data_IF_377790391056
#
_entry.id   IF_377790391056
#
_cell.length_a   1.000
_cell.length_b   1.000
_cell.length_c   1.000
_cell.angle_alpha   90.00
_cell.angle_beta   90.00
_cell.angle_gamma   90.00
#
_symmetry.space_group_name_H-M   'P 1'
#
loop_
_entity.id
_entity.type
_entity.pdbx_description
1 polymer ?
#
# COMPACT_ATOMS: atom_id res chain seq x y z
N UNK A 1 14.32 12.43 -48.66
CA UNK A 1 15.11 12.98 -46.72
C UNK A 1 13.98 12.33 -46.08
N UNK A 2 14.26 11.72 -45.36
CA UNK A 2 13.25 10.67 -44.71
C UNK A 2 13.85 10.88 -43.35
N UNK A 3 13.55 12.34 -42.49
CA UNK A 3 13.54 12.36 -40.86
C UNK A 3 12.68 11.19 -39.99
N UNK A 4 13.83 10.81 -39.37
CA UNK A 4 13.35 10.16 -38.39
C UNK A 4 13.00 10.84 -36.87
N UNK A 5 11.99 10.77 -36.79
CA UNK A 5 11.72 11.42 -35.16
C UNK A 5 12.46 10.78 -33.73
N UNK A 6 13.32 11.78 -33.58
CA UNK A 6 14.38 11.51 -32.68
C UNK A 6 13.06 10.96 -31.21
N UNK A 7 13.63 10.14 -30.88
CA UNK A 7 12.92 9.26 -29.79
C UNK A 7 13.51 10.05 -28.42
N UNK A 8 12.84 10.75 -27.46
CA UNK A 8 13.47 11.23 -26.30
C UNK A 8 13.31 10.21 -25.03
N UNK A 9 14.30 10.03 -24.58
CA UNK A 9 14.53 9.22 -23.14
C UNK A 9 13.48 9.77 -22.29
N UNK A 10 12.66 8.56 -21.29
CA UNK A 10 12.13 8.34 -20.44
C UNK A 10 12.41 9.82 -19.64
N UNK A 11 13.63 10.37 -19.14
CA UNK A 11 13.63 11.74 -18.17
C UNK A 11 13.29 12.70 -18.90
N UNK A 12 13.79 12.64 -20.53
CA UNK A 12 13.48 14.39 -21.52
C UNK A 12 11.68 14.42 -21.20
N UNK A 13 10.93 13.04 -21.41
CA UNK A 13 9.65 13.05 -21.40
C UNK A 13 8.42 13.87 -20.66
N UNK A 14 9.27 13.12 -19.12
CA UNK A 14 9.07 13.68 -18.00
C UNK A 14 9.50 15.04 -17.35
N UNK A 15 10.26 15.35 -18.60
CA UNK A 15 10.61 17.07 -17.94
C UNK A 15 10.07 17.79 -19.34
N UNK A 16 9.32 17.18 -20.37
CA UNK A 16 8.23 17.41 -21.07
C UNK A 16 7.17 17.81 -20.66
N UNK A 17 6.51 17.46 -19.74
CA UNK A 17 5.57 17.17 -19.28
C UNK A 17 4.82 18.36 -18.34
N UNK A 18 6.15 18.80 -18.35
CA UNK A 18 5.82 20.01 -17.13
C UNK A 18 5.10 19.93 -15.89
N UNK A 19 5.60 21.08 -15.24
CA UNK A 19 5.18 20.26 -13.39
C UNK A 19 3.35 20.83 -13.50
N UNK A 20 2.77 19.87 -13.15
CA UNK A 20 1.51 20.05 -12.96
C UNK A 20 1.10 20.99 -12.06
N UNK A 21 0.45 22.49 -12.76
CA UNK A 21 0.56 23.73 -12.00
C UNK A 21 -0.89 23.87 -10.84
N UNK A 22 -1.49 22.70 -11.16
CA UNK A 22 -3.09 22.88 -10.44
C UNK A 22 -2.78 21.63 -9.52
N UNK A 23 -2.57 22.07 -8.03
CA UNK A 23 -1.90 20.96 -6.90
C UNK A 23 -3.21 20.64 -6.37
N UNK A 24 -3.85 19.40 -6.98
CA UNK A 24 -4.83 18.52 -6.48
C UNK A 24 -3.74 17.34 -6.03
N UNK A 25 -3.47 17.47 -5.03
CA UNK A 25 -2.69 16.27 -4.14
C UNK A 25 -3.05 15.86 -3.31
N UNK A 26 -4.22 14.69 -3.02
CA UNK A 26 -4.77 14.08 -1.73
C UNK A 26 -3.59 13.82 -0.90
N UNK A 27 -3.69 14.55 0.73
CA UNK A 27 -2.45 14.52 1.53
C UNK A 27 -2.96 13.31 1.68
N UNK A 28 -1.65 12.02 1.67
CA UNK A 28 -1.65 10.69 2.29
C UNK A 28 -1.08 11.17 3.81
N UNK A 29 -1.62 11.46 4.39
CA UNK A 29 -1.64 11.74 6.27
C UNK A 29 -1.69 10.37 6.86
N UNK A 30 -2.84 9.97 6.47
CA UNK A 30 -3.30 8.21 6.73
C UNK A 30 -2.11 7.22 6.46
N UNK A 31 -1.60 7.18 5.07
CA UNK A 31 -0.41 6.35 5.06
C UNK A 31 0.89 6.85 5.20
N UNK A 32 1.14 7.94 5.36
CA UNK A 32 2.42 8.75 6.09
C UNK A 32 2.59 7.90 7.08
N UNK A 33 1.24 7.89 8.45
CA UNK A 33 1.66 7.08 9.70
C UNK A 33 1.54 5.74 10.08
N UNK A 34 0.87 5.31 8.90
CA UNK A 34 1.05 3.58 8.78
C UNK A 34 2.51 2.69 8.75
N UNK A 35 2.27 1.89 10.05
CA UNK A 35 3.36 1.11 10.24
C UNK A 35 4.31 0.14 9.13
N UNK A 36 4.96 0.34 8.93
CA UNK A 36 6.14 -1.24 7.53
C UNK A 36 6.18 -1.87 8.46
N UNK A 37 5.80 -3.43 7.54
CA UNK A 37 6.37 -4.72 7.64
C UNK A 37 5.83 -5.73 8.45
N UNK A 38 5.95 -7.00 8.55
CA UNK A 38 5.10 -8.06 8.67
C UNK A 38 5.57 -8.54 10.01
N UNK A 39 5.03 -7.68 11.30
CA UNK A 39 5.38 -8.48 12.65
C UNK A 39 4.14 -8.49 13.91
N UNK A 40 4.73 -9.13 14.48
CA UNK A 40 3.38 -9.15 15.75
C UNK A 40 2.83 -8.26 16.11
N UNK A 41 3.73 -6.53 16.19
CA UNK A 41 3.62 -5.79 17.08
C UNK A 41 2.30 -5.28 15.43
N UNK A 42 2.27 -5.40 14.67
CA UNK A 42 1.72 -4.40 13.26
C UNK A 42 0.51 -5.63 13.52
N UNK A 43 0.61 -6.65 13.57
CA UNK A 43 -0.81 -7.51 13.60
C UNK A 43 -1.89 -7.31 14.87
N UNK A 44 -0.97 -7.14 16.14
CA UNK A 44 -1.83 -6.28 17.41
C UNK A 44 -2.06 -5.06 16.73
N UNK A 45 -1.58 -4.07 16.87
CA UNK A 45 -2.16 -2.81 16.22
C UNK A 45 -2.91 -2.99 15.22
N UNK A 46 -3.26 -3.28 14.28
CA UNK A 46 -4.28 -3.83 13.12
C UNK A 46 -5.75 -4.20 14.00
N UNK A 47 -5.16 -5.13 14.76
CA UNK A 47 -6.72 -5.72 15.60
C UNK A 47 -7.00 -4.97 16.40
N UNK A 48 -6.40 -4.17 17.33
CA UNK A 48 -6.91 -3.18 17.88
C UNK A 48 -7.75 -2.00 17.49
N UNK A 49 -7.30 -1.58 16.37
CA UNK A 49 -7.66 -0.53 15.28
C UNK A 49 -8.75 -1.14 14.94
N UNK A 50 -8.95 -2.30 14.81
CA UNK A 50 -10.21 -3.22 14.26
C UNK A 50 -11.53 -3.41 15.24
N UNK A 51 -10.79 -2.98 16.67
CA UNK A 51 -11.75 -3.44 17.73
C UNK A 51 -12.21 -5.29 17.50
N UNK A 52 -11.23 -5.92 17.42
CA UNK A 52 -11.72 -7.39 17.01
C UNK A 52 -11.57 -7.97 18.33
N UNK A 53 -12.27 -9.00 18.44
CA UNK A 53 -12.36 -10.28 19.19
C UNK A 53 -11.15 -10.97 19.25
N UNK A 54 -10.67 -11.36 20.34
CA UNK A 54 -9.72 -12.30 20.88
C UNK A 54 -9.63 -13.58 19.77
N UNK A 55 -10.20 -14.14 19.83
CA UNK A 55 -10.23 -15.42 18.59
C UNK A 55 -9.87 -14.57 17.32
N UNK A 56 -10.16 -13.53 17.05
CA UNK A 56 -9.37 -13.09 15.40
C UNK A 56 -8.01 -12.57 16.04
N UNK A 57 -7.75 -12.17 16.86
CA UNK A 57 -6.56 -12.02 16.89
C UNK A 57 -5.67 -13.02 17.19
N UNK A 58 -5.46 -13.81 17.72
CA UNK A 58 -5.12 -15.27 17.88
C UNK A 58 -5.01 -16.01 16.57
N UNK A 59 -6.00 -15.83 15.79
CA UNK A 59 -5.57 -16.59 14.48
C UNK A 59 -4.97 -15.78 13.21
N UNK A 60 -4.92 -14.35 13.53
CA UNK A 60 -4.09 -13.71 13.08
C UNK A 60 -2.96 -14.14 13.55
N UNK A 61 -2.19 -14.06 14.48
CA UNK A 61 -0.84 -14.53 15.25
C UNK A 61 -0.49 -15.59 14.45
N UNK A 62 -1.64 -16.80 14.53
CA UNK A 62 -1.27 -17.99 14.42
C UNK A 62 -1.04 -18.14 12.46
N UNK A 63 -2.02 -17.31 11.37
CA UNK A 63 -0.96 -16.77 9.94
C UNK A 63 0.68 -16.52 9.84
N UNK A 64 0.20 -15.27 11.48
CA UNK A 64 1.58 -15.17 10.78
C UNK A 64 2.93 -15.95 11.25
N UNK A 65 2.81 -16.56 12.45
CA UNK A 65 3.55 -17.64 12.65
C UNK A 65 3.67 -19.17 11.62
N UNK A 66 2.45 -19.30 10.56
CA UNK A 66 2.11 -20.60 10.05
C UNK A 66 3.41 -19.77 8.72
N UNK A 67 2.99 -18.62 8.12
CA UNK A 67 3.89 -17.71 7.31
C UNK A 67 5.59 -17.45 6.83
N UNK A 68 5.65 -17.17 8.74
CA UNK A 68 7.33 -17.41 8.54
C UNK A 68 7.59 -18.60 8.70
N UNK A 69 6.88 -19.95 8.46
CA UNK A 69 7.46 -21.31 8.54
C UNK A 69 7.69 -22.11 6.99
N UNK A 70 6.56 -21.15 6.23
CA UNK A 70 6.74 -21.54 4.58
C UNK A 70 7.43 -21.34 4.16
N UNK A 71 8.25 -22.20 3.50
CA UNK A 71 9.04 -21.41 2.20
C UNK A 71 8.44 -20.47 1.06
N UNK A 72 9.06 -19.38 0.41
CA UNK A 72 8.27 -19.18 -0.63
C UNK A 72 8.02 -20.01 -1.35
N UNK A 73 6.80 -19.95 -2.19
CA UNK A 73 6.20 -20.94 -2.86
C UNK A 73 7.11 -20.50 -4.62
N UNK A 74 7.96 -21.86 -5.23
CA UNK A 74 8.36 -21.42 -6.29
C UNK A 74 7.65 -22.16 -7.89
N UNK A 75 6.51 -21.45 -7.64
CA UNK A 75 5.67 -21.58 -8.96
C UNK A 75 4.49 -20.09 -8.96
N UNK A 76 4.52 -19.92 -9.98
CA UNK A 76 3.71 -18.87 -10.65
C UNK A 76 4.96 -17.91 -10.88
N UNK A 77 4.62 -16.45 -10.56
CA UNK A 77 5.56 -15.06 -11.16
C UNK A 77 6.91 -15.50 -9.79
N UNK A 78 8.03 -14.58 -10.26
CA UNK A 78 8.90 -14.49 -9.57
C UNK A 78 8.97 -13.70 -7.96
N UNK A 79 8.92 -13.82 -6.85
CA UNK A 79 8.76 -13.53 -5.74
C UNK A 79 10.02 -12.90 -5.04
N UNK A 80 11.45 -12.86 -5.35
CA UNK A 80 12.73 -13.02 -5.14
C UNK A 80 12.62 -11.32 -4.53
N UNK A 81 12.22 -10.77 -5.20
CA UNK A 81 12.18 -8.86 -5.20
C UNK A 81 11.24 -8.69 -3.63
N UNK A 82 10.92 -9.40 -3.45
CA UNK A 82 9.56 -8.98 -2.47
C UNK A 82 10.27 -8.57 -0.80
N UNK A 83 10.10 -7.06 -1.11
CA UNK A 83 10.50 -7.02 0.31
C UNK A 83 9.44 -6.40 1.63
N UNK A 84 8.98 -7.74 1.98
CA UNK A 84 7.62 -7.65 3.02
C UNK A 84 8.03 -6.41 4.48
N UNK A 85 8.97 -6.41 4.81
CA UNK A 85 9.47 -5.39 5.58
C UNK A 85 9.06 -3.70 5.35
N UNK A 86 9.04 -3.60 3.88
CA UNK A 86 8.32 -2.26 3.68
C UNK A 86 7.35 -2.02 3.60
N UNK A 87 6.70 -3.22 3.61
CA UNK A 87 4.79 -3.48 3.29
C UNK A 87 4.17 -2.53 4.11
N UNK A 88 3.14 -1.55 3.90
CA UNK A 88 2.28 -1.01 4.77
C UNK A 88 1.02 -1.97 4.51
N UNK A 89 0.83 -2.91 5.74
CA UNK A 89 -0.01 -4.05 5.68
C UNK A 89 -1.78 -3.12 6.05
N UNK A 90 -1.67 -2.39 6.25
CA UNK A 90 -2.83 -1.35 6.86
C UNK A 90 -2.43 -0.05 6.94
N UNK A 91 -3.94 0.76 6.13
CA UNK A 91 -3.64 2.03 6.11
C UNK A 91 -5.27 2.50 6.75
N UNK A 92 -5.55 2.99 7.24
CA UNK A 92 -6.80 3.68 7.74
C UNK A 92 -7.51 4.95 7.58
N UNK A 93 -8.28 5.26 6.68
CA UNK A 93 -8.53 6.76 6.57
C UNK A 93 -8.59 7.81 7.81
N UNK A 94 -8.49 8.49 7.40
CA UNK A 94 -8.58 9.29 8.56
C UNK A 94 -9.85 9.96 8.29
N UNK A 95 -10.59 9.95 7.02
CA UNK A 95 -11.86 10.19 6.74
C UNK A 95 -13.06 9.34 7.61
N UNK A 96 -13.91 9.54 8.11
CA UNK A 96 -15.00 8.93 9.00
C UNK A 96 -15.75 8.73 7.74
N UNK A 97 -15.98 7.31 7.73
CA UNK A 97 -17.20 6.51 6.80
C UNK A 97 -18.45 7.43 6.51
N UNK A 98 -18.73 7.41 5.39
CA UNK A 98 -19.65 8.67 5.05
C UNK A 98 -21.12 7.57 5.37
N UNK A 99 -21.85 7.57 6.05
CA UNK A 99 -22.76 7.14 6.54
C UNK A 99 -24.05 7.21 5.14
N UNK A 100 -23.79 8.60 4.48
CA UNK A 100 -25.07 8.10 3.20
C UNK A 100 -24.63 8.78 2.20
N UNK A 101 -24.77 8.27 1.01
CA UNK A 101 -24.32 8.51 -0.40
C UNK A 101 -25.31 9.63 -1.08
N UNK A 102 -25.36 10.68 0.42
CA UNK A 102 -26.18 11.85 -0.23
C UNK A 102 -25.96 13.21 -0.92
N UNK A 103 -25.85 13.44 -1.83
CA UNK A 103 -25.28 13.95 -2.84
C UNK A 103 -26.26 15.13 -3.31
N UNK A 104 -26.23 15.99 -1.69
CA UNK A 104 -26.92 17.08 -1.65
C UNK A 104 -26.90 18.25 -3.00
N UNK A 105 -28.43 17.96 -3.30
CA UNK A 105 -29.15 18.73 -4.64
C UNK A 105 -30.31 19.55 -3.23
#
# INVERSE_FOLDING_TARGET
MTTTPEVLTQDQTIESLGRYGYGWADSDVAGASAQRGLSEAVVRDISAKKSEPEWMLESRLKALRTFGKKPMPNWGSNLEGIDFDNIKYFVRSTEKQAATWDTGQ
#
